data_IF_214515434800
#
_entry.id   IF_214515434800
#
_cell.length_a   1.000
_cell.length_b   1.000
_cell.length_c   1.000
_cell.angle_alpha   90.00
_cell.angle_beta   90.00
_cell.angle_gamma   90.00
#
_symmetry.space_group_name_H-M   'P 1'
#
loop_
_entity.id
_entity.type
_entity.pdbx_description
1 polymer ?
#
# COMPACT_ATOMS: atom_id res chain seq x y z
N UNK A 1 12.03 -11.72 18.55
CA UNK A 1 13.12 -10.87 18.08
C UNK A 1 13.01 -10.85 16.53
N UNK A 2 13.34 -9.59 16.12
CA UNK A 2 12.56 -8.96 14.78
C UNK A 2 14.71 -8.34 14.54
N UNK A 3 14.75 -8.84 13.28
CA UNK A 3 16.10 -7.81 12.69
C UNK A 3 16.06 -7.87 11.40
N UNK A 4 16.63 -7.08 10.90
CA UNK A 4 16.91 -6.97 9.25
C UNK A 4 18.21 -6.41 9.09
N UNK A 5 18.96 -7.63 9.55
CA UNK A 5 20.71 -6.94 8.86
C UNK A 5 21.04 -8.23 7.68
N UNK A 6 21.67 -8.23 7.24
CA UNK A 6 22.05 -8.70 5.95
C UNK A 6 22.31 -10.25 6.54
N UNK A 7 22.10 -11.41 5.69
CA UNK A 7 21.81 -12.82 5.88
C UNK A 7 23.10 -13.10 6.30
N UNK A 8 23.30 -13.60 7.28
CA UNK A 8 24.25 -14.49 7.80
C UNK A 8 25.00 -13.79 8.86
N UNK A 9 24.86 -12.30 8.88
CA UNK A 9 26.02 -11.33 9.77
C UNK A 9 25.60 -11.38 11.35
N UNK A 10 24.42 -12.22 11.95
CA UNK A 10 24.37 -12.08 13.37
C UNK A 10 25.19 -13.02 13.72
N UNK A 11 25.45 -14.52 12.85
CA UNK A 11 25.97 -15.34 13.41
C UNK A 11 27.23 -15.50 14.01
N UNK A 12 27.89 -14.58 13.38
CA UNK A 12 29.53 -14.54 14.09
C UNK A 12 29.09 -13.28 15.54
N UNK A 13 28.03 -13.10 15.92
CA UNK A 13 27.76 -12.76 17.26
C UNK A 13 27.42 -13.72 18.27
N UNK A 14 26.80 -14.91 18.12
CA UNK A 14 25.75 -15.63 18.28
C UNK A 14 23.97 -15.06 18.75
N UNK A 15 24.18 -14.51 17.45
CA UNK A 15 22.64 -13.66 17.57
C UNK A 15 22.06 -14.43 16.45
N UNK A 16 22.16 -15.02 15.98
CA UNK A 16 21.17 -15.66 14.70
C UNK A 16 20.22 -16.59 15.65
N UNK A 17 19.61 -17.42 14.59
CA UNK A 17 18.53 -18.00 14.97
C UNK A 17 19.15 -19.61 15.67
N UNK A 18 19.62 -20.16 14.73
CA UNK A 18 20.36 -21.38 15.69
C UNK A 18 20.86 -20.89 17.02
N UNK A 19 21.87 -19.87 17.06
CA UNK A 19 22.59 -19.45 18.33
C UNK A 19 21.29 -19.16 19.67
N UNK A 20 20.19 -18.56 19.28
CA UNK A 20 19.21 -17.97 19.98
C UNK A 20 17.78 -18.76 20.48
N UNK A 21 17.71 -19.64 19.36
CA UNK A 21 16.43 -20.60 19.97
C UNK A 21 17.45 -22.05 20.63
N UNK A 22 18.68 -22.24 20.44
CA UNK A 22 19.13 -23.41 21.57
C UNK A 22 18.83 -23.44 23.27
N UNK A 23 19.36 -21.78 23.31
CA UNK A 23 18.76 -21.34 24.61
C UNK A 23 17.21 -20.99 24.93
N UNK A 24 16.49 -20.78 23.56
CA UNK A 24 15.11 -20.02 23.84
C UNK A 24 14.07 -21.19 23.17
N UNK A 25 13.39 -22.54 23.23
CA UNK A 25 13.23 -23.57 21.65
C UNK A 25 11.59 -22.20 21.45
N UNK A 26 11.39 -21.59 22.39
CA UNK A 26 10.06 -20.61 22.28
C UNK A 26 10.37 -19.57 21.57
N UNK A 27 11.46 -19.56 21.12
CA UNK A 27 11.53 -18.15 20.48
C UNK A 27 11.12 -18.04 19.17
N UNK A 28 9.90 -16.94 19.11
CA UNK A 28 9.76 -16.22 17.41
C UNK A 28 10.79 -15.50 17.18
N UNK A 29 11.50 -15.91 16.25
CA UNK A 29 12.45 -14.50 15.33
C UNK A 29 12.33 -14.73 13.65
N UNK A 30 12.30 -13.50 13.59
CA UNK A 30 11.89 -12.54 12.70
C UNK A 30 13.13 -12.24 11.99
N UNK A 31 13.49 -12.13 10.64
CA UNK A 31 14.75 -11.84 9.65
C UNK A 31 13.42 -11.04 8.83
N UNK A 32 13.97 -9.75 7.99
CA UNK A 32 13.60 -9.34 6.89
C UNK A 32 15.15 -9.11 6.19
N UNK A 33 15.01 -9.57 4.92
CA UNK A 33 15.92 -9.38 4.18
C UNK A 33 15.59 -9.02 2.86
N UNK A 34 16.61 -8.22 2.02
CA UNK A 34 16.01 -7.83 0.34
C UNK A 34 15.12 -9.49 -0.17
N UNK A 35 16.00 -10.30 0.03
CA UNK A 35 15.76 -11.44 -1.24
C UNK A 35 15.58 -12.64 -0.31
N UNK A 36 15.70 -12.35 1.42
CA UNK A 36 15.42 -13.92 2.16
C UNK A 36 16.65 -14.29 2.24
N UNK A 37 16.58 -15.66 3.94
CA UNK A 37 18.04 -15.91 3.92
C UNK A 37 18.31 -17.10 2.99
N UNK A 38 17.46 -17.41 2.06
CA UNK A 38 18.01 -18.75 1.09
C UNK A 38 17.88 -18.04 -0.79
N UNK A 39 18.58 -19.03 -1.39
CA UNK A 39 18.19 -18.88 -2.92
C UNK A 39 19.78 -17.99 -3.71
N UNK A 40 20.19 -17.53 -4.21
CA UNK A 40 21.13 -16.95 -5.39
C UNK A 40 21.49 -15.64 -4.69
N UNK A 41 20.06 -15.02 -4.48
CA UNK A 41 20.54 -13.58 -3.77
C UNK A 41 20.12 -13.38 -2.71
N UNK A 42 20.19 -14.58 -1.56
CA UNK A 42 20.70 -14.19 -0.06
C UNK A 42 21.62 -13.68 0.54
N UNK A 43 22.60 -13.26 0.09
CA UNK A 43 23.82 -11.85 0.20
C UNK A 43 23.57 -11.22 -0.28
N UNK A 44 22.77 -10.75 -1.21
CA UNK A 44 22.82 -9.39 -1.92
C UNK A 44 22.52 -8.10 -0.90
N UNK A 45 22.47 -7.05 -0.86
CA UNK A 45 21.95 -6.12 -0.21
C UNK A 45 20.42 -5.73 -0.38
N UNK A 46 19.44 -5.66 0.30
CA UNK A 46 18.00 -5.13 -0.35
C UNK A 46 17.84 -3.78 0.13
N UNK A 47 17.05 -3.17 -0.94
CA UNK A 47 16.45 -1.77 -0.49
C UNK A 47 15.00 -1.66 -1.50
N UNK A 48 14.30 -1.04 -0.72
CA UNK A 48 12.87 -1.00 -1.16
C UNK A 48 12.88 -0.38 -2.77
N UNK A 49 13.44 0.56 -3.27
CA UNK A 49 13.37 1.23 -4.91
C UNK A 49 14.16 0.19 -5.78
N UNK A 50 14.70 -1.07 -5.04
CA UNK A 50 15.76 -1.74 -5.83
C UNK A 50 14.36 -3.39 -5.87
N UNK A 51 13.47 -3.44 -4.72
CA UNK A 51 12.61 -4.36 -4.84
C UNK A 51 11.70 -4.19 -5.49
N UNK A 52 10.78 -2.54 -5.70
CA UNK A 52 9.94 -1.98 -6.56
C UNK A 52 10.06 -2.61 -7.53
N UNK A 53 11.63 -2.01 -8.40
CA UNK A 53 11.34 -2.71 -9.61
C UNK A 53 11.61 -4.04 -10.40
N UNK A 54 12.43 -4.68 -9.46
CA UNK A 54 12.43 -6.30 -9.62
C UNK A 54 10.94 -6.93 -9.58
N UNK A 55 10.26 -6.63 -8.62
CA UNK A 55 8.77 -7.29 -8.55
C UNK A 55 8.29 -6.95 -9.58
N UNK A 56 8.15 -6.16 -10.67
CA UNK A 56 7.54 -5.50 -11.70
C UNK A 56 6.67 -4.62 -11.18
N UNK A 57 6.48 -4.21 -9.75
CA UNK A 57 5.63 -3.08 -9.74
C UNK A 57 5.76 -2.04 -10.37
N UNK A 58 7.05 -1.86 -10.65
CA UNK A 58 7.48 -0.42 -11.49
C UNK A 58 7.06 -0.94 -12.66
N UNK A 59 7.10 -1.40 -13.85
CA UNK A 59 6.66 -2.18 -14.92
C UNK A 59 5.18 -1.97 -14.94
N UNK A 60 4.24 -1.55 -14.05
CA UNK A 60 2.93 -1.55 -14.30
C UNK A 60 2.39 -0.10 -14.08
N UNK A 61 3.41 0.27 -13.19
CA UNK A 61 3.07 1.98 -12.74
C UNK A 61 3.92 2.84 -13.51
N UNK A 62 2.95 3.44 -13.80
CA UNK A 62 3.11 5.07 -14.30
C UNK A 62 2.19 5.03 -16.08
N UNK A 63 2.17 6.06 -16.65
CA UNK A 63 1.57 6.32 -18.08
C UNK A 63 2.33 5.53 -18.97
N UNK A 64 0.93 4.89 -19.76
CA UNK A 64 1.15 3.88 -20.94
C UNK A 64 2.61 3.97 -21.74
N UNK A 65 2.96 5.11 -22.57
CA UNK A 65 3.65 5.59 -22.79
C UNK A 65 5.24 6.49 -22.27
N UNK A 66 5.18 6.64 -20.95
CA UNK A 66 5.84 7.13 -20.03
C UNK A 66 7.32 5.88 -19.52
N UNK A 67 8.12 6.46 -18.69
CA UNK A 67 9.39 5.93 -18.22
C UNK A 67 8.40 4.94 -16.65
N UNK A 68 8.96 3.89 -16.49
CA UNK A 68 8.62 3.32 -15.01
C UNK A 68 9.02 4.19 -14.15
N UNK A 69 7.71 4.14 -12.87
CA UNK A 69 7.77 4.95 -11.84
C UNK A 69 8.00 4.24 -10.81
N UNK A 70 8.63 4.52 -9.99
CA UNK A 70 8.10 4.11 -8.17
C UNK A 70 7.08 4.49 -7.74
N UNK A 71 6.67 3.89 -6.74
CA UNK A 71 5.46 4.29 -5.91
C UNK A 71 6.43 5.79 -5.22
N UNK A 72 5.29 6.36 -4.42
CA UNK A 72 6.12 8.03 -3.55
C UNK A 72 6.34 7.55 -2.56
N UNK A 73 5.98 6.13 -1.66
CA UNK A 73 6.46 5.11 -0.77
C UNK A 73 7.01 4.30 -0.66
N UNK A 74 7.99 4.01 0.26
CA UNK A 74 8.72 2.71 0.35
C UNK A 74 7.48 1.72 0.87
N UNK A 75 6.90 1.05 -0.82
CA UNK A 75 6.34 -0.40 -0.28
C UNK A 75 6.31 -1.18 -0.27
N UNK A 76 7.61 -1.92 -0.66
CA UNK A 76 8.13 -3.04 -0.41
C UNK A 76 8.31 -3.13 1.72
N UNK A 77 8.99 -2.11 1.80
CA UNK A 77 9.82 -1.49 3.18
C UNK A 77 8.21 -1.87 4.11
N UNK A 78 7.07 -1.22 3.45
CA UNK A 78 5.42 -1.08 4.15
C UNK A 78 4.93 -2.76 4.10
N UNK A 79 5.21 -2.80 3.20
CA UNK A 79 4.59 -4.14 3.10
C UNK A 79 4.79 -5.64 3.32
N UNK A 80 6.39 -5.80 3.47
CA UNK A 80 6.81 -6.20 4.33
C UNK A 80 7.03 -6.37 5.71
N UNK A 81 7.05 -5.40 6.53
CA UNK A 81 6.48 -4.86 7.61
C UNK A 81 5.03 -5.58 8.26
N UNK A 82 4.18 -5.05 7.33
CA UNK A 82 2.83 -5.43 7.90
C UNK A 82 3.21 -7.15 7.53
N UNK A 83 3.35 -7.39 6.50
CA UNK A 83 3.79 -8.82 6.77
C UNK A 83 4.56 -10.12 7.72
N UNK A 84 5.71 -9.27 7.87
CA UNK A 84 6.46 -10.14 8.57
C UNK A 84 5.31 -9.75 10.37
N UNK A 85 4.71 -8.69 10.57
CA UNK A 85 4.24 -8.66 12.06
C UNK A 85 2.91 -9.99 11.83
N UNK A 86 2.46 -10.09 10.64
CA UNK A 86 1.32 -11.18 10.48
C UNK A 86 1.90 -12.92 10.51
N UNK A 87 3.07 -12.44 9.94
CA UNK A 87 4.16 -13.91 10.15
C UNK A 87 4.58 -14.00 11.66
N UNK A 88 4.55 -13.34 12.48
CA UNK A 88 5.01 -13.05 14.08
C UNK A 88 3.82 -13.33 14.63
N UNK A 89 2.94 -12.93 14.33
CA UNK A 89 1.24 -13.40 15.07
C UNK A 89 0.88 -14.41 14.99
N UNK A 90 0.95 -15.17 13.72
CA UNK A 90 0.70 -16.78 13.28
C UNK A 90 1.97 -17.52 13.98
N UNK A 91 3.51 -17.37 14.29
CA UNK A 91 4.27 -18.16 14.65
C UNK A 91 3.74 -18.16 16.27
N UNK A 92 3.39 -16.94 16.99
CA UNK A 92 3.11 -17.00 18.33
C UNK A 92 1.43 -17.54 18.21
N UNK A 93 0.67 -17.51 17.69
CA UNK A 93 -0.50 -18.41 17.66
C UNK A 93 -0.57 -19.76 17.29
N UNK A 94 0.91 -20.33 16.77
CA UNK A 94 1.49 -21.26 16.43
C UNK A 94 1.91 -22.32 17.80
N UNK A 95 2.73 -21.41 18.51
CA UNK A 95 3.30 -21.61 19.69
C UNK A 95 2.66 -21.71 20.93
N UNK A 96 1.68 -21.11 21.14
CA UNK A 96 0.51 -21.01 21.75
C UNK A 96 -0.27 -22.61 22.08
N UNK A 97 -0.23 -23.41 20.70
CA UNK A 97 -0.78 -24.88 20.51
C UNK A 97 0.30 -26.11 21.18
N UNK A 98 1.61 -25.44 20.06
CA UNK A 98 3.02 -26.39 20.36
C UNK A 98 3.76 -26.27 21.40
N UNK A 99 3.61 -25.23 21.95
CA UNK A 99 5.02 -24.47 22.91
C UNK A 99 5.92 -24.21 21.97
N UNK A 100 6.20 -24.80 20.67
CA UNK A 100 7.05 -24.52 19.53
C UNK A 100 7.46 -23.15 19.74
N UNK A 101 8.65 -22.04 19.32
CA UNK A 101 8.93 -20.90 18.48
C UNK A 101 9.13 -21.12 16.89
N UNK A 102 9.57 -20.16 15.95
CA UNK A 102 9.92 -20.20 15.05
C UNK A 102 10.10 -19.43 14.12
N UNK A 103 11.46 -20.12 13.18
CA UNK A 103 11.89 -18.40 12.56
C UNK A 103 10.89 -17.95 11.37
N UNK A 104 11.01 -16.96 11.26
CA UNK A 104 10.03 -16.39 9.95
C UNK A 104 10.93 -14.96 9.27
N UNK A 105 11.15 -15.85 8.15
CA UNK A 105 12.05 -15.50 6.83
C UNK A 105 11.09 -14.80 6.42
N UNK A 106 11.21 -13.03 5.80
CA UNK A 106 11.02 -12.65 5.48
C UNK A 106 12.02 -11.89 4.12
N UNK A 107 11.14 -11.25 3.20
CA UNK A 107 11.90 -10.87 1.80
C UNK A 107 10.81 -9.52 1.34
N UNK A 108 12.42 -8.58 0.88
CA UNK A 108 11.36 -7.35 0.57
C UNK A 108 10.76 -8.12 -1.20
N UNK A 109 11.31 -8.75 -1.86
CA UNK A 109 10.81 -9.12 -3.20
C UNK A 109 10.06 -10.23 -3.06
N UNK A 110 9.44 -11.06 -2.25
CA UNK A 110 8.68 -11.93 -2.07
C UNK A 110 7.47 -11.20 -1.90
N UNK A 111 7.58 -10.21 -1.21
CA UNK A 111 6.57 -9.56 -0.52
C UNK A 111 6.01 -8.42 -1.42
N UNK A 112 6.57 -7.89 -2.09
CA UNK A 112 6.23 -7.13 -3.47
C UNK A 112 6.06 -7.90 -4.34
N UNK A 113 6.48 -8.70 -4.66
CA UNK A 113 5.92 -9.58 -6.06
C UNK A 113 4.64 -10.34 -5.73
N UNK A 114 4.25 -10.90 -4.30
CA UNK A 114 2.91 -11.49 -3.50
C UNK A 114 1.89 -10.38 -3.53
N UNK A 115 2.55 -8.63 -4.28
CA UNK A 115 0.84 -7.57 -4.04
C UNK A 115 0.95 -7.31 -5.65
N UNK A 116 1.36 -8.65 -6.16
CA UNK A 116 1.12 -8.33 -7.98
C UNK A 116 -0.74 -8.46 -7.82
N UNK A 117 -1.24 -9.47 -7.34
CA UNK A 117 -2.24 -9.98 -7.17
C UNK A 117 -2.81 -10.56 -8.51
N UNK A 118 -3.85 -9.76 -9.27
CA UNK A 118 -4.39 -9.91 -10.83
C UNK A 118 -3.51 -9.70 -11.98
N UNK A 119 -2.47 -8.73 -11.65
CA UNK A 119 -1.91 -9.12 -13.04
C UNK A 119 -0.52 -9.98 -12.64
N UNK A 120 0.03 -11.00 -11.86
CA UNK A 120 0.53 -12.32 -11.78
C UNK A 120 -0.40 -12.92 -12.55
N UNK A 121 -1.79 -12.96 -12.35
CA UNK A 121 -2.90 -13.69 -12.87
C UNK A 121 -2.95 -13.91 -14.10
N UNK A 122 -2.63 -12.32 -15.11
CA UNK A 122 -3.44 -11.71 -15.93
C UNK A 122 -2.06 -12.99 -17.05
N UNK A 123 -1.18 -12.90 -16.29
CA UNK A 123 0.51 -13.08 -16.80
C UNK A 123 0.76 -14.98 -16.99
N UNK A 124 0.11 -15.16 -16.17
CA UNK A 124 0.09 -16.61 -15.79
C UNK A 124 -0.75 -16.87 -17.09
N UNK A 125 -2.25 -16.13 -17.22
CA UNK A 125 -2.95 -16.86 -17.86
C UNK A 125 -2.97 -16.87 -19.45
N UNK A 126 -2.07 -15.39 -19.61
CA UNK A 126 -2.17 -15.25 -21.12
C UNK A 126 -0.91 -15.66 -21.59
N UNK A 127 0.55 -15.39 -20.54
CA UNK A 127 1.86 -15.46 -21.46
C UNK A 127 2.49 -13.89 -21.53
N UNK A 128 1.42 -13.20 -21.98
CA UNK A 128 1.62 -11.77 -21.96
C UNK A 128 2.10 -10.88 -20.79
N UNK A 129 2.97 -9.89 -21.25
CA UNK A 129 3.33 -8.95 -19.89
C UNK A 129 1.95 -7.61 -19.32
N UNK A 130 1.31 -7.31 -18.33
CA UNK A 130 0.27 -6.51 -18.45
C UNK A 130 0.71 -4.92 -19.13
N UNK A 131 0.16 -4.06 -19.76
CA UNK A 131 0.92 -2.90 -19.99
C UNK A 131 0.61 -1.71 -18.66
N UNK A 132 1.54 -0.68 -18.95
CA UNK A 132 1.18 0.34 -17.82
C UNK A 132 -0.09 0.96 -18.38
N UNK A 133 -0.99 1.34 -17.56
CA UNK A 133 -2.51 1.79 -18.01
C UNK A 133 -2.40 3.51 -17.32
N UNK A 134 -1.22 3.70 -16.53
CA UNK A 134 -1.43 5.33 -15.76
C UNK A 134 -2.78 5.28 -15.41
N UNK A 135 -4.12 6.20 -14.78
CA UNK A 135 -4.75 6.01 -14.30
C UNK A 135 -6.49 5.28 -15.06
N UNK A 136 -6.08 4.64 -15.94
CA UNK A 136 -7.50 4.13 -16.65
C UNK A 136 -7.43 2.86 -15.60
N UNK A 137 -8.72 2.62 -16.01
CA UNK A 137 -9.27 1.25 -15.25
C UNK A 137 -9.44 0.04 -16.43
N UNK A 138 -8.62 -1.43 -16.22
CA UNK A 138 -8.69 -2.21 -17.38
C UNK A 138 -9.62 -2.38 -18.20
N UNK A 139 -10.96 -2.50 -17.44
CA UNK A 139 -12.03 -3.40 -17.88
C UNK A 139 -13.44 -2.39 -17.54
N UNK A 140 -13.26 -1.19 -17.80
CA UNK A 140 -14.66 -0.04 -17.32
C UNK A 140 -14.21 1.37 -17.45
N UNK A 141 -14.99 1.61 -18.48
CA UNK A 141 -14.97 3.09 -19.03
C UNK A 141 -16.45 4.33 -18.69
N UNK A 142 -16.30 5.20 -18.55
CA UNK A 142 -15.34 6.09 -17.68
C UNK A 142 -14.66 5.46 -16.58
N UNK A 143 -13.71 5.24 -16.07
CA UNK A 143 -13.20 4.99 -14.91
C UNK A 143 -11.65 5.67 -14.83
N UNK A 144 -11.12 6.79 -14.51
CA UNK A 144 -10.44 7.35 -13.94
C UNK A 144 -10.34 8.44 -13.50
N UNK A 145 -9.19 9.51 -13.75
CA UNK A 145 -9.08 10.64 -12.78
C UNK A 145 -8.81 11.47 -14.39
N UNK A 146 -9.82 13.04 -13.40
CA UNK A 146 -9.95 14.29 -14.46
C UNK A 146 -9.54 15.00 -13.61
N UNK A 147 -9.29 16.43 -14.89
CA UNK A 147 -8.83 17.32 -14.27
C UNK A 147 -10.15 18.58 -14.03
N UNK A 148 -9.84 19.21 -12.98
CA UNK A 148 -10.38 20.22 -12.41
C UNK A 148 -9.83 21.72 -12.24
N UNK A 149 -10.86 22.63 -12.41
CA UNK A 149 -10.51 24.24 -11.96
C UNK A 149 -9.57 24.35 -10.87
N UNK A 150 -9.64 23.53 -9.41
CA UNK A 150 -8.83 23.23 -8.78
C UNK A 150 -7.76 22.19 -8.48
N UNK A 151 -7.48 21.23 -9.76
CA UNK A 151 -6.99 20.06 -8.87
C UNK A 151 -7.60 18.66 -9.83
N UNK A 152 -7.85 17.80 -9.51
CA UNK A 152 -8.22 16.16 -9.97
C UNK A 152 -9.33 15.76 -9.05
N UNK A 153 -9.98 15.34 -10.03
CA UNK A 153 -11.27 14.21 -8.92
C UNK A 153 -10.74 12.47 -9.76
N UNK A 154 -10.98 11.61 -9.25
CA UNK A 154 -11.72 10.36 -9.73
C UNK A 154 -12.77 9.97 -10.20
N UNK A 155 -13.62 9.76 -11.24
CA UNK A 155 -14.88 9.27 -10.91
C UNK A 155 -14.66 7.56 -11.87
N UNK A 156 -15.61 7.05 -10.74
CA UNK A 156 -16.03 5.63 -10.83
C UNK A 156 -17.05 5.08 -11.21
N UNK A 157 -17.78 5.72 -12.63
CA UNK A 157 -19.44 5.10 -12.61
C UNK A 157 -19.38 3.57 -13.12
N UNK A 158 -19.22 2.60 -12.68
CA UNK A 158 -18.98 1.19 -12.64
C UNK A 158 -19.74 0.74 -13.46
N UNK A 159 -20.97 0.93 -13.94
CA UNK A 159 -22.00 0.50 -14.66
C UNK A 159 -22.69 1.36 -15.61
N UNK A 160 -23.82 1.14 -16.48
CA UNK A 160 -24.63 1.67 -17.30
C UNK A 160 -25.16 2.80 -16.52
N UNK A 161 -25.91 2.24 -15.36
CA UNK A 161 -26.68 3.47 -14.56
C UNK A 161 -26.39 4.41 -13.78
N UNK A 162 -25.04 4.21 -13.27
CA UNK A 162 -23.81 5.00 -13.13
C UNK A 162 -23.15 6.15 -13.78
N UNK A 163 -23.44 5.31 -15.32
CA UNK A 163 -22.63 6.32 -16.20
C UNK A 163 -23.52 7.55 -16.37
N UNK A 164 -25.13 6.79 -16.61
CA UNK A 164 -26.15 8.08 -17.05
C UNK A 164 -26.39 8.98 -16.54
N UNK A 165 -26.09 8.62 -15.16
CA UNK A 165 -26.39 9.51 -14.01
C UNK A 165 -25.24 10.54 -13.85
N UNK A 166 -24.09 9.89 -14.32
CA UNK A 166 -22.61 10.88 -14.19
C UNK A 166 -23.00 11.82 -15.70
N UNK A 167 -23.35 11.30 -16.59
CA UNK A 167 -23.74 12.20 -18.28
C UNK A 167 -24.92 12.83 -17.57
N UNK A 168 -25.92 12.81 -16.59
CA UNK A 168 -26.75 13.64 -16.11
C UNK A 168 -25.99 14.97 -15.37
N UNK A 169 -25.00 14.54 -14.52
CA UNK A 169 -24.36 15.74 -13.63
C UNK A 169 -23.77 16.51 -14.66
N UNK A 170 -22.98 15.85 -15.68
CA UNK A 170 -22.09 17.00 -16.24
C UNK A 170 -22.73 17.45 -17.74
N UNK A 171 -24.50 17.80 -17.62
CA UNK A 171 -25.26 17.67 -18.69
C UNK A 171 -25.01 17.57 -20.42
N UNK A 172 -24.01 16.38 -20.19
CA UNK A 172 -23.48 15.53 -21.79
C UNK A 172 -24.05 14.51 -22.15
N UNK A 173 -24.30 14.39 -23.33
CA UNK A 173 -25.16 12.74 -23.97
C UNK A 173 -24.12 12.41 -24.45
N UNK A 174 -23.90 10.43 -24.00
CA UNK A 174 -22.90 9.95 -24.69
C UNK A 174 -22.61 9.58 -25.93
N UNK A 175 -20.93 9.63 -26.15
CA UNK A 175 -20.57 9.68 -27.68
C UNK A 175 -19.83 8.44 -27.23
N UNK A 176 -19.58 7.84 -27.41
CA UNK A 176 -18.60 6.55 -27.37
C UNK A 176 -17.42 6.39 -27.37
N UNK A 177 -16.89 7.48 -28.81
CA UNK A 177 -15.83 7.56 -29.19
C UNK A 177 -15.11 8.40 -28.43
N UNK A 178 -15.33 8.86 -27.80
CA UNK A 178 -14.54 10.27 -27.82
C UNK A 178 -14.96 10.80 -25.56
N UNK A 179 -15.52 9.45 -25.07
CA UNK A 179 -15.84 9.54 -23.73
C UNK A 179 -14.85 10.63 -22.69
N UNK A 180 -13.87 10.06 -22.73
CA UNK A 180 -12.96 10.40 -21.85
C UNK A 180 -12.51 12.03 -21.77
N UNK A 181 -12.71 12.40 -23.39
CA UNK A 181 -12.06 13.38 -24.05
C UNK A 181 -13.27 14.87 -23.28
N UNK A 182 -14.72 13.81 -23.85
CA UNK A 182 -16.08 14.94 -23.33
C UNK A 182 -16.18 15.26 -21.66
N UNK A 183 -15.90 14.18 -21.03
CA UNK A 183 -15.47 13.90 -19.78
C UNK A 183 -15.06 15.10 -19.09
N UNK A 184 -13.45 14.90 -19.68
CA UNK A 184 -12.28 15.81 -19.18
C UNK A 184 -12.94 17.61 -19.69
N UNK A 185 -13.09 17.88 -20.86
CA UNK A 185 -13.86 19.17 -21.18
C UNK A 185 -15.03 19.43 -19.97
N UNK A 186 -15.88 18.50 -19.98
CA UNK A 186 -16.92 19.18 -19.15
C UNK A 186 -16.89 19.08 -17.79
N UNK A 187 -15.68 18.60 -17.08
CA UNK A 187 -14.87 18.74 -15.90
C UNK A 187 -14.13 19.91 -15.39
N UNK A 188 -13.38 20.24 -16.60
CA UNK A 188 -12.30 21.11 -16.40
C UNK A 188 -12.84 22.09 -15.87
N UNK A 189 -14.11 22.94 -15.86
CA UNK A 189 -14.78 23.90 -15.53
C UNK A 189 -15.00 24.26 -13.77
N UNK A 190 -15.21 22.80 -13.52
CA UNK A 190 -16.12 22.37 -12.07
C UNK A 190 -15.02 22.89 -11.50
N UNK A 191 -15.38 23.80 -9.94
CA UNK A 191 -14.60 23.44 -8.79
C UNK A 191 -14.42 22.05 -8.17
N UNK A 192 -13.43 21.15 -7.81
CA UNK A 192 -13.42 20.10 -7.76
C UNK A 192 -14.77 19.31 -6.31
N UNK A 193 -14.67 20.36 -5.21
CA UNK A 193 -15.64 20.23 -4.47
C UNK A 193 -17.27 20.11 -4.95
N UNK A 194 -17.38 21.18 -5.73
CA UNK A 194 -18.82 21.50 -6.55
C UNK A 194 -19.40 20.23 -7.33
N UNK A 195 -18.13 19.89 -7.71
CA UNK A 195 -18.36 18.00 -8.78
C UNK A 195 -18.64 16.93 -7.58
N UNK A 196 -17.82 16.81 -6.50
CA UNK A 196 -17.75 16.03 -6.05
C UNK A 196 -19.32 15.95 -5.07
N UNK A 197 -19.66 16.90 -4.92
CA UNK A 197 -21.10 17.32 -4.07
C UNK A 197 -22.39 16.91 -5.21
N UNK A 198 -22.54 17.62 -5.83
CA UNK A 198 -23.04 16.95 -7.36
C UNK A 198 -23.19 15.69 -7.84
N UNK A 199 -21.98 14.54 -7.48
CA UNK A 199 -21.74 13.07 -7.85
C UNK A 199 -22.13 12.44 -6.87
N UNK A 200 -22.05 12.96 -5.59
CA UNK A 200 -22.42 12.23 -4.39
C UNK A 200 -24.25 12.59 -4.70
N UNK A 201 -24.62 13.47 -4.39
CA UNK A 201 -26.14 13.76 -4.68
C UNK A 201 -26.64 13.00 -5.53
N UNK A 202 -26.27 12.80 -6.86
CA UNK A 202 -26.87 11.88 -7.82
C UNK A 202 -26.29 10.56 -7.15
N UNK A 203 -25.46 9.76 -6.48
CA UNK A 203 -24.99 8.73 -5.64
C UNK A 203 -23.80 7.76 -7.21
N UNK A 204 -23.19 8.98 -7.63
CA UNK A 204 -22.22 8.33 -8.53
C UNK A 204 -21.00 8.34 -7.70
N UNK A 205 -20.21 6.92 -7.82
CA UNK A 205 -19.32 7.17 -6.94
C UNK A 205 -17.85 8.58 -7.29
N UNK A 206 -17.08 8.97 -6.57
CA UNK A 206 -16.24 10.22 -7.04
C UNK A 206 -15.32 10.46 -5.62
N UNK A 207 -14.06 10.61 -5.89
CA UNK A 207 -13.06 11.07 -4.98
C UNK A 207 -11.89 12.04 -5.33
N UNK A 208 -11.57 13.03 -4.72
CA UNK A 208 -10.37 13.78 -4.80
C UNK A 208 -9.12 13.12 -4.99
N UNK A 209 -8.00 14.14 -5.97
CA UNK A 209 -6.98 13.29 -5.12
C UNK A 209 -6.54 14.57 -4.28
N UNK A 210 -6.00 14.06 -3.13
CA UNK A 210 -5.70 15.01 -2.17
C UNK A 210 -4.18 15.33 -1.86
N UNK A 211 -4.34 16.27 -1.78
CA UNK A 211 -2.21 16.33 -1.33
C UNK A 211 -2.45 16.50 0.62
N UNK A 212 -1.38 16.17 0.76
CA UNK A 212 -1.55 15.55 2.27
C UNK A 212 -1.71 16.45 3.15
N UNK A 213 -2.08 17.64 3.33
CA UNK A 213 -2.50 19.08 3.76
C UNK A 213 -4.27 18.59 3.77
N UNK A 214 -4.96 18.59 2.61
CA UNK A 214 -6.13 17.86 2.73
C UNK A 214 -6.70 16.50 2.97
N UNK A 215 -5.75 15.86 2.94
CA UNK A 215 -5.36 14.12 3.49
C UNK A 215 -5.88 14.86 5.69
N UNK A 216 -4.90 15.41 5.87
CA UNK A 216 -4.99 15.73 7.21
C UNK A 216 -6.14 16.55 7.52
N UNK A 217 -6.93 17.65 6.92
CA UNK A 217 -7.90 18.49 7.39
C UNK A 217 -9.02 17.65 7.06
N UNK A 218 -9.14 15.95 6.63
CA UNK A 218 -9.74 15.21 6.01
C UNK A 218 -11.36 15.11 7.19
N UNK A 219 -12.69 15.40 6.99
CA UNK A 219 -13.21 15.59 8.21
C UNK A 219 -13.46 13.88 9.06
N UNK A 220 -13.16 12.52 7.82
CA UNK A 220 -13.10 11.16 8.22
C UNK A 220 -12.11 11.30 9.03
N UNK A 221 -11.20 11.45 8.29
CA UNK A 221 -9.64 11.19 8.33
C UNK A 221 -9.33 11.85 10.32
N UNK A 222 -10.23 12.79 10.73
CA UNK A 222 -9.61 13.69 11.71
C UNK A 222 -10.89 12.88 13.01
N UNK A 223 -12.12 12.48 12.56
CA UNK A 223 -13.19 11.56 13.14
C UNK A 223 -12.89 10.12 13.63
N UNK A 224 -11.42 9.44 12.70
CA UNK A 224 -10.91 8.75 12.89
C UNK A 224 -9.46 8.70 13.64
N UNK A 225 -9.29 10.10 14.32
CA UNK A 225 -8.12 10.14 15.20
C UNK A 225 -6.61 9.63 14.38
N UNK A 226 -6.76 9.61 13.41
CA UNK A 226 -5.12 8.99 12.38
C UNK A 226 -4.17 9.57 12.96
N UNK A 227 -4.26 11.32 12.85
CA UNK A 227 -3.33 11.82 13.66
C UNK A 227 -3.39 12.18 14.83
N UNK A 228 -1.66 11.52 15.55
CA UNK A 228 -1.88 11.67 16.65
C UNK A 228 -0.43 12.87 17.32
N UNK A 229 -0.03 13.03 18.62
CA UNK A 229 1.04 13.79 18.68
C UNK A 229 1.35 12.90 20.20
N UNK A 230 3.05 12.69 20.29
CA UNK A 230 3.40 11.85 21.28
C UNK A 230 4.77 12.48 21.57
N UNK A 231 5.15 12.91 22.60
CA UNK A 231 6.29 13.73 23.04
C UNK A 231 6.76 14.90 21.65
N UNK A 232 5.86 15.92 21.57
CA UNK A 232 6.09 17.11 20.92
C UNK A 232 6.08 16.69 19.52
N UNK A 233 5.90 15.11 19.17
CA UNK A 233 6.12 15.09 17.92
C UNK A 233 4.44 14.73 17.16
N UNK A 234 4.26 15.11 15.83
CA UNK A 234 3.31 14.70 15.00
C UNK A 234 3.37 13.10 15.01
N UNK A 235 2.27 12.48 14.59
CA UNK A 235 2.58 10.99 13.86
C UNK A 235 1.41 10.72 13.54
N UNK A 236 1.46 9.02 12.84
CA UNK A 236 0.10 8.72 12.40
C UNK A 236 0.30 7.56 12.92
N UNK A 237 -1.09 7.14 13.92
CA UNK A 237 -1.51 5.81 14.40
C UNK A 237 -0.97 4.45 13.77
N UNK A 238 -0.90 3.40 14.15
CA UNK A 238 -1.44 2.05 13.72
C UNK A 238 -3.50 2.09 13.54
N UNK A 239 -3.98 1.89 12.43
CA UNK A 239 -5.10 1.69 11.44
C UNK A 239 -5.69 0.65 12.26
N UNK A 240 -5.54 0.19 13.12
CA UNK A 240 -7.13 -0.59 13.87
C UNK A 240 -7.46 0.58 14.77
N UNK A 241 -8.90 -0.28 15.20
CA UNK A 241 -9.51 -0.25 16.24
C UNK A 241 -10.67 -1.28 16.36
N UNK A 242 -10.46 -1.56 17.48
CA UNK A 242 -11.16 -2.76 18.47
C UNK A 242 -12.65 -2.79 19.47
N UNK A 243 -13.36 -3.37 19.40
CA UNK A 243 -14.23 -3.17 19.83
C UNK A 243 -14.11 -3.24 21.53
N UNK A 244 -13.05 -3.38 22.10
CA UNK A 244 -12.97 -3.66 22.92
C UNK A 244 -11.44 -4.26 23.66
N UNK A 245 -10.69 -3.41 22.97
CA UNK A 245 -9.35 -2.86 23.48
C UNK A 245 -8.81 -1.65 23.00
N UNK A 246 -7.73 -1.27 23.14
CA UNK A 246 -7.26 0.08 23.17
C UNK A 246 -5.75 -0.12 22.67
N UNK A 247 -5.46 0.90 21.45
CA UNK A 247 -4.13 1.08 21.52
C UNK A 247 -2.98 1.36 22.07
N UNK A 248 -1.87 0.91 22.47
CA UNK A 248 -0.91 1.64 23.59
C UNK A 248 -0.35 2.84 23.04
N UNK A 249 -0.74 4.26 22.59
CA UNK A 249 -0.26 5.38 22.30
C UNK A 249 -0.17 6.49 23.22
N UNK A 250 1.24 5.95 23.94
CA UNK A 250 1.36 6.68 25.23
C UNK A 250 2.36 6.93 25.66
N UNK A 251 3.73 6.13 24.70
CA UNK A 251 5.02 6.41 24.47
C UNK A 251 5.33 7.16 23.20
N UNK A 252 6.32 8.31 23.45
CA UNK A 252 6.99 8.67 22.22
C UNK A 252 8.44 8.02 21.92
N UNK A 253 8.89 7.83 20.50
CA UNK A 253 10.27 7.11 19.96
C UNK A 253 10.67 7.61 21.21
N UNK A 254 11.79 6.47 21.92
CA UNK A 254 12.93 6.43 22.67
C UNK A 254 14.12 6.70 22.00
N UNK A 255 14.46 8.05 22.88
CA UNK A 255 16.14 8.54 22.23
C UNK A 255 17.19 7.63 22.57
N UNK A 256 18.62 7.45 21.97
CA UNK A 256 19.82 6.89 21.95
C UNK A 256 19.98 6.42 23.94
N UNK A 257 20.21 5.55 23.98
CA UNK A 257 20.15 4.72 25.35
C UNK A 257 19.31 4.79 26.65
N UNK A 258 17.92 5.56 26.03
CA UNK A 258 16.54 5.35 27.39
C UNK A 258 16.57 4.31 28.36
N UNK A 259 16.76 3.34 27.81
CA UNK A 259 16.35 1.95 27.84
C UNK A 259 17.18 0.75 28.26
N UNK A 260 18.76 1.14 27.75
CA UNK A 260 19.75 0.15 28.11
C UNK A 260 20.46 -0.07 26.53
#
# INVERSE_FOLDING_TARGET
VIENFKTGSLAKFGLDYASLSAANPGLVYCSITGFGQTGPRAHEAGYDFVAQGMSGLMSLTGEPEGHPVKMGISISDLSTGVWAANGVQAALLMRARTGKGQQVDMSLLDCSVGLLANQASYYFTTGENPPRMGNAHAQVAPYGVFAVSDGHVILAPANDGLFHKLMAVLDRTANAKALDAEIACATATWPKQGLLDACHAAGVPAGPINRLDEVFADPQVIARGLRIELGGMAGVRSPFTFSDAELALDRPSPIHGEDG
#
